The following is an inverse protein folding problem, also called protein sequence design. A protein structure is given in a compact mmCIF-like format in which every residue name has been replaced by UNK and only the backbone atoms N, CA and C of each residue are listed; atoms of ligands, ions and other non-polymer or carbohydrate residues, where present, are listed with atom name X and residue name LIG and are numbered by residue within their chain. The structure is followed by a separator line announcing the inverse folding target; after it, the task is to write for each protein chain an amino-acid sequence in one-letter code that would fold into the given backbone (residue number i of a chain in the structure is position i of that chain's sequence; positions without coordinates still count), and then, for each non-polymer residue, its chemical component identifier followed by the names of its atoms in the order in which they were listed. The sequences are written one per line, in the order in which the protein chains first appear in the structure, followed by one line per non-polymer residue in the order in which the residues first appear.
data_IF_844441052302
#
_entry.id   IF_844441052302
#
_cell.length_a   1.000
_cell.length_b   1.000
_cell.length_c   1.000
_cell.angle_alpha   90.00
_cell.angle_beta   90.00
_cell.angle_gamma   90.00
#
_symmetry.space_group_name_H-M   'P 1'
#
loop_
_entity.id
_entity.type
_entity.pdbx_description
1 polymer ?
#
# COMPACT_ATOMS: atom_id res chain seq x y z
N UNK A 1 46.11 -10.44 -30.93
CA UNK A 1 45.04 -10.95 -30.25
C UNK A 1 44.60 -9.56 -29.83
N UNK A 2 44.47 -8.62 -29.70
CA UNK A 2 44.30 -7.84 -28.86
C UNK A 2 42.61 -7.54 -29.87
N UNK A 3 42.77 -7.44 -31.53
CA UNK A 3 41.23 -6.98 -32.04
C UNK A 3 40.20 -8.14 -32.21
N UNK A 4 40.90 -9.31 -31.60
CA UNK A 4 39.57 -10.10 -31.19
C UNK A 4 38.76 -10.10 -29.46
N UNK A 5 39.42 -9.82 -29.04
CA UNK A 5 39.12 -9.43 -27.51
C UNK A 5 38.28 -8.13 -27.47
N UNK A 6 38.94 -7.05 -28.37
CA UNK A 6 37.62 -5.85 -28.20
C UNK A 6 36.68 -6.28 -29.21
N UNK A 7 36.89 -7.14 -29.93
CA UNK A 7 35.47 -6.92 -30.49
C UNK A 7 34.09 -7.97 -29.60
N UNK A 8 34.88 -8.46 -28.83
CA UNK A 8 33.99 -9.72 -28.08
C UNK A 8 33.69 -8.67 -27.04
N UNK A 9 34.10 -7.81 -26.32
CA UNK A 9 33.68 -6.98 -25.06
C UNK A 9 32.54 -5.84 -25.77
N UNK A 10 33.26 -5.66 -27.40
CA UNK A 10 32.12 -4.50 -28.19
C UNK A 10 30.72 -5.85 -27.94
N UNK A 11 30.87 -6.82 -28.37
CA UNK A 11 29.69 -7.85 -28.61
C UNK A 11 28.82 -7.75 -27.43
N UNK A 12 29.79 -8.02 -26.09
CA UNK A 12 29.09 -7.99 -25.13
C UNK A 12 28.68 -6.81 -24.50
N UNK A 13 28.87 -5.57 -24.89
CA UNK A 13 28.47 -4.30 -24.22
C UNK A 13 27.11 -4.40 -25.39
N UNK A 14 26.91 -4.64 -26.14
CA UNK A 14 26.17 -4.39 -27.77
C UNK A 14 24.42 -5.52 -26.96
N UNK A 15 24.92 -6.22 -26.21
CA UNK A 15 24.40 -7.45 -25.52
C UNK A 15 23.34 -6.91 -23.86
N UNK A 16 23.71 -5.85 -23.39
CA UNK A 16 23.11 -5.14 -22.36
C UNK A 16 22.06 -3.99 -23.06
N UNK A 17 21.32 -4.42 -24.40
CA UNK A 17 19.80 -3.73 -24.51
C UNK A 17 19.10 -3.87 -23.21
N UNK A 18 19.52 -2.98 -22.63
CA UNK A 18 18.06 -3.59 -21.64
C UNK A 18 16.65 -3.05 -22.37
N UNK A 19 15.58 -4.44 -21.82
CA UNK A 19 14.58 -4.58 -22.03
C UNK A 19 13.59 -3.32 -21.69
N UNK A 20 13.72 -2.26 -22.39
CA UNK A 20 12.87 -1.35 -21.26
C UNK A 20 11.25 -1.35 -21.22
N UNK A 21 10.73 -1.71 -19.76
CA UNK A 21 9.56 -2.10 -19.07
C UNK A 21 8.69 -0.79 -20.39
N UNK A 22 8.01 -1.38 -21.12
CA UNK A 22 6.68 -1.53 -22.10
C UNK A 22 5.98 -1.23 -21.06
N UNK A 23 5.77 0.38 -20.47
CA UNK A 23 4.67 0.83 -19.89
C UNK A 23 3.36 1.05 -21.13
N UNK A 24 2.24 1.46 -20.85
CA UNK A 24 1.15 1.81 -21.93
C UNK A 24 1.55 3.07 -21.90
N UNK A 25 1.39 3.53 -23.14
CA UNK A 25 1.84 5.26 -23.30
C UNK A 25 0.84 5.87 -22.84
N UNK A 26 1.10 6.78 -22.44
CA UNK A 26 -0.19 7.99 -22.30
C UNK A 26 -1.27 8.22 -23.03
N UNK A 27 -2.82 8.10 -22.30
CA UNK A 27 -4.28 8.05 -23.37
C UNK A 27 -4.01 9.40 -24.06
N UNK A 28 -4.45 9.77 -25.28
CA UNK A 28 -4.15 10.72 -26.07
C UNK A 28 -5.79 10.65 -26.82
N UNK A 29 -7.22 11.27 -26.41
CA UNK A 29 -7.40 12.12 -25.18
C UNK A 29 -6.78 11.72 -24.28
N UNK A 30 -6.60 12.52 -22.86
CA UNK A 30 -6.45 11.95 -21.58
C UNK A 30 -7.80 11.44 -20.66
N UNK A 31 -7.79 10.55 -20.27
CA UNK A 31 -9.04 9.94 -19.52
C UNK A 31 -8.06 9.10 -18.33
N UNK A 32 -8.72 8.97 -17.22
CA UNK A 32 -8.52 8.58 -15.35
C UNK A 32 -8.72 6.75 -16.07
N UNK A 33 -10.04 6.53 -16.32
CA UNK A 33 -10.23 5.10 -16.60
C UNK A 33 -9.59 4.62 -17.74
N UNK A 34 -8.34 3.89 -17.78
CA UNK A 34 -7.71 2.98 -18.89
C UNK A 34 -7.60 1.45 -18.89
N UNK A 35 -8.89 1.07 -20.02
CA UNK A 35 -9.11 -0.55 -19.38
C UNK A 35 -8.20 -1.13 -20.99
N UNK A 36 -7.57 -1.61 -20.58
CA UNK A 36 -6.05 -2.28 -21.41
C UNK A 36 -6.74 -3.86 -21.30
N UNK A 37 -7.36 -4.04 -20.33
CA UNK A 37 -7.42 -5.49 -20.14
C UNK A 37 -8.90 -6.03 -20.47
N UNK A 38 -9.58 -5.18 -21.19
CA UNK A 38 -11.38 -5.45 -21.32
C UNK A 38 -12.02 -5.34 -20.58
N UNK A 39 -11.84 -5.84 -18.77
CA UNK A 39 -12.64 -6.28 -17.80
C UNK A 39 -13.85 -5.55 -17.77
N UNK A 40 -13.83 -4.19 -17.79
CA UNK A 40 -15.06 -3.21 -17.77
C UNK A 40 -15.80 -3.44 -18.78
N UNK A 41 -17.18 -3.51 -18.86
CA UNK A 41 -18.26 -2.75 -20.35
C UNK A 41 -17.96 -1.48 -20.40
N UNK A 42 -18.33 -0.93 -21.62
CA UNK A 42 -17.97 0.38 -21.77
C UNK A 42 -19.06 1.35 -21.38
N UNK A 43 -20.13 0.90 -20.84
CA UNK A 43 -21.12 1.51 -19.47
C UNK A 43 -20.45 1.63 -18.49
N UNK A 44 -19.57 1.09 -17.92
CA UNK A 44 -18.86 0.78 -16.48
C UNK A 44 -17.70 1.66 -16.24
N UNK A 45 -17.10 1.80 -17.24
CA UNK A 45 -15.94 2.49 -18.13
C UNK A 45 -16.46 4.02 -17.91
N UNK A 46 -17.67 4.49 -18.46
CA UNK A 46 -17.55 5.65 -18.40
C UNK A 46 -18.35 5.77 -17.56
N UNK A 47 -19.41 5.13 -16.20
CA UNK A 47 -19.62 5.42 -15.21
C UNK A 47 -18.26 5.88 -14.08
N UNK A 48 -17.24 5.51 -14.57
CA UNK A 48 -16.17 5.11 -13.28
C UNK A 48 -15.40 6.91 -13.72
N UNK A 49 -15.22 6.68 -15.23
CA UNK A 49 -14.95 7.92 -15.81
C UNK A 49 -15.30 9.40 -15.23
N UNK A 50 -16.72 9.14 -15.54
CA UNK A 50 -17.75 10.36 -14.78
C UNK A 50 -17.49 10.82 -13.20
N UNK A 51 -17.64 10.02 -12.67
CA UNK A 51 -17.16 9.77 -11.38
C UNK A 51 -15.76 10.47 -10.81
N UNK A 52 -14.94 10.08 -11.40
CA UNK A 52 -13.47 10.07 -11.32
C UNK A 52 -12.98 11.83 -11.76
N UNK A 53 -13.74 12.24 -12.49
CA UNK A 53 -13.57 13.61 -13.57
C UNK A 53 -14.22 14.31 -12.44
N UNK A 54 -15.39 13.83 -11.96
CA UNK A 54 -16.29 14.95 -11.30
C UNK A 54 -15.39 15.38 -10.11
N UNK A 55 -14.85 13.97 -8.86
CA UNK A 55 -13.99 14.28 -7.92
C UNK A 55 -12.38 15.18 -8.38
N UNK A 56 -11.99 14.58 -9.51
CA UNK A 56 -10.90 15.63 -9.76
C UNK A 56 -11.25 17.07 -10.08
N UNK A 57 -12.34 17.41 -10.64
CA UNK A 57 -12.47 19.04 -10.82
C UNK A 57 -13.11 19.51 -9.41
N UNK A 58 -13.82 19.18 -8.60
CA UNK A 58 -13.73 19.34 -7.10
C UNK A 58 -12.96 19.78 -6.35
N UNK A 59 -11.77 18.48 -6.31
CA UNK A 59 -10.80 18.44 -5.45
C UNK A 59 -9.38 18.56 -5.66
N UNK A 60 -9.15 18.72 -7.51
CA UNK A 60 -7.99 18.43 -7.50
C UNK A 60 -7.20 16.97 -7.63
N UNK A 61 -7.72 16.20 -6.96
CA UNK A 61 -7.13 15.04 -7.03
C UNK A 61 -7.54 13.96 -8.16
N UNK A 62 -6.39 13.70 -8.80
CA UNK A 62 -6.60 12.72 -9.51
C UNK A 62 -6.50 11.05 -8.97
N UNK A 63 -7.98 10.12 -9.40
CA UNK A 63 -7.70 8.80 -9.35
C UNK A 63 -7.59 8.18 -10.92
N UNK A 64 -6.83 7.54 -10.94
CA UNK A 64 -6.39 6.80 -12.36
C UNK A 64 -6.48 5.24 -12.16
N UNK A 65 -7.34 4.77 -12.94
CA UNK A 65 -7.58 3.65 -12.86
C UNK A 65 -7.11 2.49 -14.09
N UNK A 66 -6.15 1.49 -14.33
CA UNK A 66 -5.76 1.28 -15.00
C UNK A 66 -5.18 -0.27 -15.17
N UNK A 67 -5.94 -1.37 -16.15
CA UNK A 67 -6.05 -2.48 -15.98
C UNK A 67 -4.99 -3.14 -17.50
N UNK A 68 -4.39 -4.14 -16.93
CA UNK A 68 -3.42 -4.39 -17.80
C UNK A 68 -3.75 -6.41 -18.01
N UNK A 69 -3.32 -6.87 -19.11
CA UNK A 69 -3.29 -8.11 -19.57
C UNK A 69 -1.54 -8.73 -18.85
N UNK A 70 -0.93 -8.04 -18.93
CA UNK A 70 0.66 -8.44 -18.75
C UNK A 70 1.39 -7.49 -17.68
N UNK A 71 2.34 -7.68 -17.18
CA UNK A 71 2.92 -6.67 -16.01
C UNK A 71 4.56 -6.50 -16.68
N UNK A 72 4.31 -7.28 -18.19
CA UNK A 72 6.09 -7.13 -18.77
C UNK A 72 7.57 -7.29 -18.12
N UNK A 73 7.01 -8.95 -17.08
CA UNK A 73 8.25 -9.04 -16.08
C UNK A 73 8.63 -8.00 -14.56
N UNK A 74 7.60 -6.87 -14.71
CA UNK A 74 7.63 -6.19 -13.25
C UNK A 74 6.70 -6.54 -12.21
N UNK A 75 6.71 -6.16 -11.09
CA UNK A 75 6.04 -6.37 -9.72
C UNK A 75 4.92 -5.26 -10.53
N UNK A 76 3.75 -5.69 -9.91
CA UNK A 76 2.54 -4.44 -10.35
C UNK A 76 2.77 -3.15 -9.43
N UNK A 77 3.39 -3.22 -8.22
CA UNK A 77 3.72 -1.92 -7.02
C UNK A 77 5.01 -0.85 -8.05
N UNK A 78 5.74 -1.73 -8.99
CA UNK A 78 6.42 -0.52 -9.37
C UNK A 78 6.22 -0.42 -11.17
N UNK A 79 5.04 -0.93 -11.90
CA UNK A 79 4.13 -0.85 -12.58
C UNK A 79 3.75 0.27 -12.82
N UNK A 80 2.34 0.23 -11.66
CA UNK A 80 1.61 1.14 -11.17
C UNK A 80 3.02 2.80 -10.88
N UNK A 81 3.61 2.53 -9.43
CA UNK A 81 4.19 3.81 -9.60
C UNK A 81 4.96 4.40 -11.59
N UNK A 82 5.18 3.79 -11.53
CA UNK A 82 5.87 4.09 -13.11
C UNK A 82 4.74 4.68 -14.13
N UNK A 83 3.47 4.10 -14.03
CA UNK A 83 2.77 5.03 -14.88
C UNK A 83 2.24 6.20 -14.23
N UNK A 84 2.35 6.25 -12.82
CA UNK A 84 2.19 7.64 -11.59
C UNK A 84 2.92 8.80 -12.20
N UNK A 85 4.23 8.24 -12.33
CA UNK A 85 5.29 9.02 -12.70
C UNK A 85 5.55 9.67 -14.14
N UNK A 86 5.22 8.75 -15.00
CA UNK A 86 5.64 9.00 -16.32
C UNK A 86 4.11 9.54 -17.04
N UNK A 87 2.57 9.21 -16.55
CA UNK A 87 1.63 10.28 -17.03
C UNK A 87 1.35 11.16 -16.04
N UNK A 88 2.38 11.59 -15.25
CA UNK A 88 2.20 12.50 -14.16
C UNK A 88 0.74 12.74 -13.95
N UNK A 89 0.26 11.40 -13.20
CA UNK A 89 -1.19 11.41 -12.40
C UNK A 89 -0.90 12.26 -11.14
N UNK A 90 -1.73 13.06 -11.05
CA UNK A 90 -1.81 14.49 -9.56
C UNK A 90 -1.66 15.55 -10.70
N UNK A 91 -1.88 16.46 -9.28
CA UNK A 91 -1.45 17.85 -9.82
C UNK A 91 0.21 18.25 -9.37
N UNK A 92 0.51 19.43 -8.99
CA UNK A 92 1.58 20.14 -8.02
C UNK A 92 1.66 19.30 -7.13
N UNK A 93 0.50 19.66 -6.52
CA UNK A 93 -0.13 19.09 -4.84
C UNK A 93 0.38 17.22 -4.52
N UNK A 94 0.93 17.08 -5.55
CA UNK A 94 0.95 15.50 -5.57
C UNK A 94 -0.14 14.26 -5.03
N UNK A 95 -1.41 15.30 -5.33
CA UNK A 95 -2.35 14.27 -5.28
C UNK A 95 -3.14 13.20 -5.74
N UNK A 96 -2.11 12.21 -6.61
CA UNK A 96 -2.43 11.17 -7.57
C UNK A 96 -2.83 9.74 -6.97
N UNK A 97 -3.16 9.47 -7.38
CA UNK A 97 -3.47 7.95 -7.13
C UNK A 97 -3.63 7.15 -8.10
N UNK A 98 -3.12 6.01 -8.43
CA UNK A 98 -2.97 4.87 -9.58
C UNK A 98 -3.60 3.55 -8.98
N UNK A 99 -4.45 3.13 -9.65
CA UNK A 99 -5.46 1.76 -9.15
C UNK A 99 -4.96 0.93 -10.11
N UNK A 100 -3.95 -0.01 -10.43
CA UNK A 100 -3.70 -0.97 -11.39
C UNK A 100 -4.52 -2.05 -11.02
N UNK A 101 -4.69 -3.04 -12.15
CA UNK A 101 -5.48 -4.41 -11.82
C UNK A 101 -5.01 -4.88 -13.23
N UNK A 102 -4.34 -6.53 -12.98
CA UNK A 102 -3.94 -7.22 -14.06
C UNK A 102 -5.34 -8.15 -13.00
N UNK A 103 -6.20 -8.66 -13.69
CA UNK A 103 -7.17 -9.73 -13.90
C UNK A 103 -6.17 -11.11 -13.72
N UNK A 104 -6.60 -12.11 -12.78
CA UNK A 104 -6.46 -13.58 -13.18
C UNK A 104 -7.00 -14.36 -14.66
N UNK A 105 -5.42 -15.08 -15.09
CA UNK A 105 -5.79 -15.58 -16.20
C UNK A 105 -5.98 -17.09 -15.86
N UNK A 106 -5.89 -18.02 -16.70
CA UNK A 106 -5.91 -19.25 -16.58
C UNK A 106 -4.53 -19.52 -16.19
N UNK A 107 -3.39 -19.50 -16.52
CA UNK A 107 -1.53 -19.15 -16.32
C UNK A 107 -1.58 -18.85 -15.02
N UNK A 108 -2.02 -17.59 -14.49
CA UNK A 108 -1.62 -16.70 -13.74
C UNK A 108 -2.76 -15.92 -12.43
N UNK A 109 -2.19 -15.88 -11.34
CA UNK A 109 -2.53 -14.94 -10.57
C UNK A 109 -3.19 -13.68 -10.89
N UNK A 110 -4.08 -13.07 -10.73
CA UNK A 110 -4.94 -11.54 -10.35
C UNK A 110 -3.79 -10.89 -9.60
N UNK A 111 -3.39 -9.58 -10.08
CA UNK A 111 -2.77 -8.75 -9.57
C UNK A 111 -3.14 -7.58 -9.51
N UNK A 112 -3.38 -6.56 -8.09
CA UNK A 112 -3.79 -5.42 -7.72
C UNK A 112 -2.80 -4.72 -6.94
N UNK A 113 -2.21 -3.73 -7.74
CA UNK A 113 -1.97 -2.43 -6.99
C UNK A 113 -2.29 -0.96 -6.49
N UNK A 114 -1.95 -0.32 -5.71
CA UNK A 114 -2.96 1.06 -5.10
C UNK A 114 -1.50 1.85 -4.99
N UNK A 115 -0.92 2.60 -5.49
CA UNK A 115 0.69 3.48 -5.47
C UNK A 115 -0.67 4.96 -5.49
N UNK A 116 0.07 5.91 -4.89
CA UNK A 116 -0.18 7.17 -4.06
C UNK A 116 0.58 8.06 -4.47
N UNK A 117 0.68 9.11 -4.30
CA UNK A 117 1.18 10.60 -4.13
C UNK A 117 1.29 10.74 -3.18
N UNK A 118 2.69 11.49 -3.22
CA UNK A 118 2.96 12.24 -1.68
C UNK A 118 1.76 13.07 -0.72
N UNK A 119 0.90 13.54 -1.77
CA UNK A 119 -0.13 14.45 -1.12
C UNK A 119 -1.38 13.55 -0.54
N UNK A 120 -1.38 12.54 -0.69
CA UNK A 120 -2.12 11.49 -0.48
C UNK A 120 -2.47 10.22 0.22
N UNK A 121 -0.55 10.28 0.99
CA UNK A 121 -0.07 9.55 2.11
C UNK A 121 -0.67 9.61 3.31
N UNK A 122 -1.22 10.81 4.11
CA UNK A 122 -1.75 11.18 4.94
C UNK A 122 -3.30 10.53 5.13
N UNK A 123 -4.10 10.44 3.66
CA UNK A 123 -5.53 9.85 4.21
C UNK A 123 -5.14 7.85 3.27
N UNK A 124 -4.68 7.88 2.61
CA UNK A 124 -4.13 6.20 2.17
C UNK A 124 -3.01 6.07 2.55
N UNK A 125 -2.57 5.45 4.13
CA UNK A 125 -1.81 5.05 4.79
C UNK A 125 -1.50 3.50 4.28
N UNK A 126 -0.43 3.28 4.28
CA UNK A 126 0.14 1.64 3.87
C UNK A 126 -0.97 0.37 4.07
N UNK A 127 -1.20 0.88 5.85
CA UNK A 127 -1.97 -0.11 6.07
C UNK A 127 -3.80 -0.21 6.19
N UNK A 128 -3.82 1.10 5.59
CA UNK A 128 -4.93 1.31 4.95
C UNK A 128 -5.30 1.01 3.51
N UNK A 129 -4.38 1.03 2.26
CA UNK A 129 -4.02 0.83 1.38
C UNK A 129 -4.32 -1.08 1.72
N UNK A 130 -3.62 -1.15 1.83
CA UNK A 130 -3.84 -2.78 2.27
C UNK A 130 -5.14 -3.35 2.57
N UNK A 131 -5.79 -2.71 3.63
CA UNK A 131 -7.35 -2.77 3.67
C UNK A 131 -8.16 -2.37 2.82
N UNK A 132 -7.85 -1.47 1.89
CA UNK A 132 -8.54 -1.14 0.56
C UNK A 132 -8.37 -2.16 -0.34
N UNK A 133 -7.20 -2.78 -0.74
CA UNK A 133 -7.05 -4.29 -1.50
C UNK A 133 -7.94 -5.72 -0.62
N UNK A 134 -7.55 -5.46 0.49
CA UNK A 134 -7.89 -6.90 0.79
C UNK A 134 -8.77 -6.73 1.08
N UNK A 135 -10.01 -5.96 1.70
CA UNK A 135 -11.64 -5.72 2.25
C UNK A 135 -12.55 -5.67 1.28
N UNK A 136 -11.92 -4.79 0.02
CA UNK A 136 -13.05 -4.21 -0.82
C UNK A 136 -12.88 -4.14 -2.16
N UNK A 137 -11.95 -4.78 -2.88
CA UNK A 137 -11.38 -5.43 -4.44
C UNK A 137 -11.02 -6.68 -4.21
N UNK A 138 -10.36 -7.35 -3.66
CA UNK A 138 -10.01 -8.91 -4.15
C UNK A 138 -11.32 -9.82 -3.80
N UNK A 139 -12.31 -9.82 -2.68
CA UNK A 139 -13.44 -10.25 -2.46
C UNK A 139 -14.43 -9.86 -3.83
N UNK A 140 -14.42 -8.75 -4.76
CA UNK A 140 -15.11 -8.85 -5.85
C UNK A 140 -14.42 -9.48 -7.17
N UNK A 141 -13.41 -9.58 -6.88
CA UNK A 141 -12.07 -9.95 -7.83
C UNK A 141 -12.39 -11.57 -7.75
N UNK A 142 -12.61 -11.75 -6.96
CA UNK A 142 -12.83 -13.16 -6.98
C UNK A 142 -14.26 -13.87 -6.94
N UNK A 143 -14.78 -13.03 -7.25
CA UNK A 143 -16.28 -13.56 -8.04
C UNK A 143 -16.46 -12.74 -9.40
N UNK A 144 -15.44 -12.63 -9.63
CA UNK A 144 -15.43 -11.74 -11.17
C UNK A 144 -15.75 -10.50 -11.10
N UNK A 145 -16.18 -9.78 -10.77
CA UNK A 145 -16.78 -8.44 -10.72
C UNK A 145 -15.43 -7.54 -9.97
N UNK A 146 -15.41 -7.22 -11.63
CA UNK A 146 -14.11 -6.20 -11.26
C UNK A 146 -14.14 -4.99 -11.41
N UNK A 147 -15.61 -4.55 -11.61
CA UNK A 147 -16.27 -3.44 -11.56
C UNK A 147 -16.40 -3.16 -10.23
N UNK A 148 -17.14 -3.74 -9.42
CA UNK A 148 -17.20 -3.01 -8.14
C UNK A 148 -16.17 -3.32 -6.78
N UNK A 149 -15.16 -4.33 -7.25
CA UNK A 149 -13.95 -3.89 -6.32
C UNK A 149 -13.44 -2.85 -6.53
N UNK A 150 -13.34 -2.28 -7.76
CA UNK A 150 -12.56 -0.88 -8.51
C UNK A 150 -13.65 0.26 -8.08
N UNK A 151 -14.70 0.18 -7.80
CA UNK A 151 -15.35 1.21 -7.98
C UNK A 151 -16.07 1.58 -6.15
N UNK A 152 -15.86 0.13 -5.59
CA UNK A 152 -15.52 0.36 -4.12
C UNK A 152 -14.15 1.26 -3.88
N UNK A 153 -13.16 0.90 -4.24
CA UNK A 153 -11.53 1.16 -3.97
C UNK A 153 -11.88 2.47 -3.92
N UNK A 154 -12.12 2.87 -5.39
CA UNK A 154 -12.64 4.36 -5.56
C UNK A 154 -13.34 4.96 -4.43
N UNK A 155 -14.40 4.55 -3.91
CA UNK A 155 -15.28 5.13 -3.09
C UNK A 155 -14.47 5.11 -1.66
N UNK A 156 -13.73 3.85 -1.48
CA UNK A 156 -12.95 4.09 -0.60
C UNK A 156 -11.89 5.37 -0.15
N UNK A 157 -11.15 5.32 -0.99
CA UNK A 157 -10.26 6.46 -1.18
C UNK A 157 -10.78 8.16 -1.31
N UNK A 158 -11.98 8.26 -1.79
CA UNK A 158 -12.71 9.52 -2.01
C UNK A 158 -13.40 9.58 -0.32
N UNK A 159 -14.19 8.61 -0.14
CA UNK A 159 -14.15 8.57 1.62
C UNK A 159 -13.30 9.06 2.66
N UNK A 160 -12.18 8.36 2.46
CA UNK A 160 -10.76 8.76 3.30
C UNK A 160 -10.29 10.14 3.27
N UNK A 161 -10.24 10.93 1.82
CA UNK A 161 -9.89 12.35 1.43
C UNK A 161 -10.52 13.21 1.94
N UNK A 162 -12.07 12.62 1.71
CA UNK A 162 -13.35 14.03 2.50
C UNK A 162 -13.36 14.28 3.87
N UNK A 163 -12.32 12.78 4.31
CA UNK A 163 -12.62 12.72 6.16
C UNK A 163 -14.34 12.53 6.39
N UNK A 164 -14.87 11.58 5.21
CA UNK A 164 -16.01 10.64 5.46
C UNK A 164 -15.60 9.63 6.49
N UNK A 165 -14.56 9.00 5.70
CA UNK A 165 -14.34 7.63 6.38
C UNK A 165 -12.90 7.89 7.24
N UNK A 166 -12.48 6.92 8.84
CA UNK A 166 -11.26 7.38 9.49
C UNK A 166 -10.85 5.68 9.05
N UNK A 167 -9.38 6.12 8.68
CA UNK A 167 -8.58 5.20 7.80
C UNK A 167 -8.59 3.97 9.27
N UNK A 168 -8.66 3.91 10.08
CA UNK A 168 -8.69 2.94 11.34
C UNK A 168 -10.11 1.50 11.04
N UNK A 169 -11.04 1.94 10.37
CA UNK A 169 -11.96 1.08 9.24
C UNK A 169 -10.83 -0.12 8.73
N UNK A 170 -9.96 0.81 7.60
CA UNK A 170 -8.82 -0.12 7.00
C UNK A 170 -8.02 -1.14 7.56
N UNK A 171 -7.06 0.22 8.81
CA UNK A 171 -6.19 -0.38 9.31
C UNK A 171 -6.30 -1.65 10.28
N UNK A 172 -7.43 -2.32 10.79
CA UNK A 172 -7.44 -2.96 11.55
C UNK A 172 -7.80 -4.45 11.14
N UNK A 173 -6.45 -5.06 11.23
CA UNK A 173 -6.35 -6.52 10.29
C UNK A 173 -7.39 -7.46 11.25
N UNK A 174 -8.26 -7.73 10.98
CA UNK A 174 -9.24 -8.69 11.74
C UNK A 174 -8.53 -9.94 12.10
N UNK A 175 -7.19 -10.32 11.74
CA UNK A 175 -6.34 -11.32 12.54
C UNK A 175 -6.07 -11.06 13.90
N UNK A 176 -6.27 -10.03 14.51
CA UNK A 176 -6.88 -10.22 15.94
C UNK A 176 -7.16 -11.84 16.92
N UNK A 177 -7.46 -12.36 15.95
CA UNK A 177 -7.58 -13.92 16.90
C UNK A 177 -6.40 -14.67 16.40
N UNK A 178 -5.75 -14.81 15.61
CA UNK A 178 -4.22 -15.44 15.94
C UNK A 178 -3.19 -15.11 16.26
N UNK A 179 -3.47 -14.19 17.08
CA UNK A 179 -2.76 -13.20 17.87
C UNK A 179 -2.64 -14.15 19.13
N UNK A 180 -3.89 -14.29 19.40
CA UNK A 180 -3.82 -15.03 20.91
C UNK A 180 -3.51 -16.38 20.34
N UNK A 181 -3.67 -17.13 19.30
CA UNK A 181 -3.15 -18.23 19.20
C UNK A 181 -1.99 -18.71 19.00
N UNK A 182 -1.53 -17.45 18.69
CA UNK A 182 0.50 -17.40 18.23
C UNK A 182 0.97 -17.46 19.66
N UNK A 183 0.65 -16.33 20.54
CA UNK A 183 0.94 -16.62 22.28
C UNK A 183 0.12 -17.57 22.84
N UNK A 184 -0.54 -18.40 22.85
CA UNK A 184 -1.18 -19.65 23.49
C UNK A 184 0.34 -20.37 22.98
N UNK A 185 0.40 -20.87 21.71
CA UNK A 185 1.78 -21.53 21.09
C UNK A 185 2.86 -21.15 21.78
N UNK A 186 3.41 -20.13 22.10
CA UNK A 186 4.55 -19.65 22.53
C UNK A 186 4.51 -19.87 24.30
N UNK A 187 3.49 -19.62 24.47
CA UNK A 187 3.35 -20.24 26.00
C UNK A 187 3.43 -21.36 26.43
N UNK A 188 2.93 -22.18 25.34
CA UNK A 188 3.13 -23.57 25.75
C UNK A 188 4.45 -24.20 25.08
N UNK A 189 5.53 -23.77 24.33
CA UNK A 189 6.64 -24.32 24.02
C UNK A 189 7.31 -23.68 25.23
N UNK A 190 7.19 -22.44 26.02
CA UNK A 190 7.78 -21.77 26.98
C UNK A 190 7.78 -23.20 28.11
N UNK A 191 6.25 -23.17 28.45
CA UNK A 191 6.17 -24.19 29.59
C UNK A 191 7.04 -25.74 29.54
N UNK A 192 6.65 -26.53 28.38
CA UNK A 192 7.38 -27.36 28.08
C UNK A 192 9.12 -27.28 27.93
N UNK A 193 9.88 -25.89 27.93
CA UNK A 193 10.89 -26.26 28.09
C UNK A 193 11.67 -25.86 29.92
N UNK A 194 10.31 -25.15 30.60
CA UNK A 194 10.44 -25.41 31.65
C UNK A 194 10.31 -26.82 32.34
N UNK A 195 9.59 -27.34 31.78
CA UNK A 195 9.36 -28.88 32.50
C UNK A 195 10.57 -29.76 31.88
N UNK A 196 11.04 -29.39 30.65
CA UNK A 196 12.33 -29.91 30.22
C UNK A 196 13.52 -29.53 31.36
N UNK A 197 13.65 -28.59 31.50
CA UNK A 197 15.16 -28.15 32.59
C UNK A 197 14.70 -28.48 34.01
N UNK A 198 13.44 -28.55 34.47
CA UNK A 198 13.00 -29.27 35.55
C UNK A 198 13.01 -30.73 35.62
N UNK A 199 13.21 -31.69 34.72
CA UNK A 199 13.32 -32.62 34.96
C UNK A 199 14.91 -33.15 34.82
N UNK A 200 15.72 -32.28 34.64
CA UNK A 200 17.03 -32.70 33.99
C UNK A 200 18.12 -31.85 35.73
N UNK A 201 17.32 -31.47 36.37
CA UNK A 201 17.87 -31.42 37.86
C UNK A 201 17.68 -32.16 38.91
N UNK A 202 17.69 -33.71 38.90
CA UNK A 202 17.50 -34.56 39.25
C UNK A 202 19.00 -35.41 39.59
N UNK A 203 19.60 -35.18 40.06
CA UNK A 203 20.94 -35.82 40.63
C UNK A 203 22.03 -35.21 40.85
N UNK A 204 22.62 -34.84 41.54
CA UNK A 204 24.03 -34.70 42.13
C UNK A 204 24.02 -34.39 43.67
N UNK A 205 24.20 -34.92 44.86
CA UNK A 205 24.23 -34.55 46.05
C UNK A 205 26.04 -34.27 46.41
N UNK A 206 26.07 -32.81 46.87
CA UNK A 206 27.63 -33.07 47.56
C UNK A 206 28.48 -32.00 47.28
N UNK A 207 28.59 -31.07 48.55
CA UNK A 207 29.45 -29.84 48.05
C UNK A 207 28.92 -28.41 49.15
N UNK A 208 29.38 -28.21 50.36
CA UNK A 208 29.06 -27.32 51.41
C UNK A 208 29.83 -26.22 50.54
N UNK A 209 29.43 -24.84 50.57
CA UNK A 209 30.10 -23.87 50.94
C UNK A 209 29.85 -22.24 49.69
N UNK A 210 29.53 -21.67 50.82
CA UNK A 210 29.79 -20.38 50.91
C UNK A 210 28.32 -19.28 50.12
N UNK A 211 27.50 -18.60 50.93
CA UNK A 211 26.86 -17.36 50.79
C UNK A 211 27.39 -16.52 49.58
N UNK A 212 26.27 -16.28 48.64
CA UNK A 212 26.57 -14.95 47.82
C UNK A 212 25.22 -15.33 46.84
N UNK A 213 24.33 -14.42 47.37
CA UNK A 213 23.07 -14.05 46.80
C UNK A 213 23.26 -13.68 45.47
N UNK A 214 23.46 -14.49 43.83
CA UNK A 214 23.66 -13.98 42.80
C UNK A 214 21.93 -13.74 42.50
N UNK A 215 21.21 -12.58 42.15
CA UNK A 215 19.88 -12.38 41.68
C UNK A 215 19.99 -12.99 40.13
N UNK A 216 18.88 -13.93 40.52
CA UNK A 216 18.92 -14.93 38.68
C UNK A 216 18.37 -13.56 37.80
N UNK A 217 18.98 -13.96 36.82
CA UNK A 217 18.62 -13.04 35.19
C UNK A 217 17.23 -12.94 35.35
N UNK A 218 16.20 -13.56 35.68
CA UNK A 218 14.85 -13.39 35.79
C UNK A 218 14.18 -12.11 36.93
N UNK A 219 15.04 -12.47 38.18
CA UNK A 219 14.68 -11.32 39.36
C UNK A 219 15.21 -9.38 38.38
N UNK A 220 16.42 -9.64 38.13
CA UNK A 220 16.48 -8.46 37.11
C UNK A 220 16.05 -7.57 36.52
N UNK A 221 15.59 -8.94 35.38
CA UNK A 221 14.33 -8.55 34.29
C UNK A 221 12.94 -8.04 34.80
N UNK A 222 12.28 -8.44 36.00
CA UNK A 222 11.08 -8.00 36.54
C UNK A 222 11.15 -6.70 37.11
N UNK A 223 12.26 -6.76 38.04
CA UNK A 223 12.96 -5.25 38.53
C UNK A 223 12.90 -4.11 37.52
N UNK A 224 13.57 -4.36 36.44
CA UNK A 224 13.91 -3.44 35.22
C UNK A 224 12.53 -2.56 34.62
N UNK A 225 11.72 -3.77 34.64
CA UNK A 225 10.41 -3.48 34.13
C UNK A 225 9.53 -2.59 34.69
N UNK A 226 9.28 -2.88 36.01
CA UNK A 226 8.72 -1.70 37.40
C UNK A 226 9.40 -0.76 37.20
N UNK A 227 10.34 0.06 36.64
CA UNK A 227 11.11 1.15 37.66
C UNK A 227 10.92 2.51 36.14
N UNK A 228 10.48 1.89 35.06
CA UNK A 228 10.17 2.91 33.77
C UNK A 228 8.58 2.90 33.25
N UNK A 229 8.20 3.85 35.17
CA UNK A 229 7.18 4.30 34.89
C UNK A 229 7.06 6.09 35.19
N UNK A 230 7.00 6.67 34.36
CA UNK A 230 6.85 7.87 34.38
C UNK A 230 7.51 9.28 33.90
N UNK A 231 7.10 9.27 32.56
CA UNK A 231 7.24 11.31 32.28
C UNK A 231 6.08 11.79 31.52
N UNK A 232 5.60 11.72 32.18
CA UNK A 232 4.42 13.04 31.77
C UNK A 232 5.12 14.46 31.16
N UNK A 233 4.97 14.09 29.57
CA UNK A 233 5.45 15.98 29.08
C UNK A 233 3.58 16.30 28.10
N UNK A 234 3.30 17.04 28.87
CA UNK A 234 2.60 18.35 28.71
C UNK A 234 2.29 19.47 27.58
N UNK A 235 1.75 19.01 26.96
CA UNK A 235 1.27 20.76 26.34
C UNK A 235 1.93 21.10 25.76
N UNK A 236 1.55 21.94 24.18
CA UNK A 236 1.68 22.92 23.59
C UNK A 236 0.93 23.07 23.08
N UNK A 237 -0.61 23.89 23.17
CA UNK A 237 -1.03 24.18 22.44
C UNK A 237 -0.83 25.67 21.26
N UNK A 238 -1.18 25.17 19.81
CA UNK A 238 -0.58 26.23 19.00
C UNK A 238 -2.15 26.63 18.75
N UNK A 239 -2.80 28.21 18.43
CA UNK A 239 -4.03 28.30 18.43
C UNK A 239 -4.16 28.80 16.73
N UNK A 240 -5.30 28.83 16.30
CA UNK A 240 -5.72 28.79 15.14
C UNK A 240 -5.38 30.34 14.55
N UNK A 241 -5.38 30.60 13.15
CA UNK A 241 -6.07 31.81 12.09
C UNK A 241 -7.11 31.02 11.68
N UNK A 242 -8.36 31.80 11.07
CA UNK A 242 -9.42 32.12 10.70
C UNK A 242 -8.50 32.41 9.37
N UNK A 243 -8.45 32.08 8.26
CA UNK A 243 -8.61 32.53 6.61
C UNK A 243 -10.04 32.21 6.36
N UNK A 244 -11.23 33.34 6.29
CA UNK A 244 -11.80 33.42 5.29
C UNK A 244 -11.40 33.53 3.78
N UNK A 245 -11.65 32.78 2.70
CA UNK A 245 -11.97 33.33 1.13
C UNK A 245 -13.54 33.03 0.81
N UNK A 246 -14.62 33.70 0.73
CA UNK A 246 -15.07 33.36 -0.24
C UNK A 246 -15.02 33.91 -1.36
N UNK A 247 -15.67 33.44 -2.61
CA UNK A 247 -15.49 33.68 -4.13
C UNK A 247 -16.26 32.55 -5.18
N UNK A 248 -17.18 32.92 -5.22
CA UNK A 248 -17.97 32.64 -6.50
C UNK A 248 -17.97 30.97 -7.09
N UNK A 249 -19.55 31.19 -6.84
CA UNK A 249 -20.05 29.72 -7.75
C UNK A 249 -20.19 30.71 -9.09
N UNK A 250 -19.60 29.45 -10.38
CA UNK A 250 -20.42 29.86 -11.35
C UNK A 250 -20.10 28.08 -11.94
N UNK A 251 -21.72 27.85 -12.06
CA UNK A 251 -21.91 26.88 -12.73
C UNK A 251 -22.40 27.01 -13.83
N UNK A 252 -21.26 26.27 -14.68
CA UNK A 252 -21.19 26.45 -16.14
C UNK A 252 -21.45 24.95 -16.22
N UNK A 253 -22.04 24.09 -16.23
CA UNK A 253 -22.53 22.97 -17.08
C UNK A 253 -21.79 22.78 -18.69
N UNK A 254 -20.59 22.50 -19.01
CA UNK A 254 -19.53 22.37 -19.92
C UNK A 254 -19.76 20.43 -19.15
N UNK A 255 -20.21 19.54 -20.34
CA UNK A 255 -19.11 18.52 -20.56
C UNK A 255 -18.14 18.19 -21.01
N UNK A 256 -17.19 18.67 -20.02
CA UNK A 256 -15.82 18.69 -20.34
C UNK A 256 -15.23 17.38 -19.65
N UNK A 257 -14.72 16.56 -20.92
CA UNK A 257 -13.95 15.37 -20.42
C UNK A 257 -12.60 16.02 -19.81
N UNK A 258 -12.17 14.91 -19.19
CA UNK A 258 -10.59 15.43 -18.05
C UNK A 258 -9.68 15.85 -19.15
N UNK A 259 -9.07 17.08 -17.69
CA UNK A 259 -8.49 18.13 -18.91
C UNK A 259 -7.10 17.72 -18.86
N UNK A 260 -6.43 16.50 -18.44
CA UNK A 260 -5.21 15.89 -18.29
C UNK A 260 -4.29 15.84 -16.91
N UNK A 261 -3.22 14.98 -16.79
CA UNK A 261 -2.59 14.52 -15.96
C UNK A 261 -1.60 16.25 -15.27
N UNK A 262 -1.44 16.31 -14.20
CA UNK A 262 -0.79 17.55 -13.78
C UNK A 262 0.39 17.83 -13.17
N UNK A 263 0.91 16.52 -13.24
CA UNK A 263 2.74 16.03 -13.65
C UNK A 263 2.81 15.96 -11.55
N UNK A 264 1.87 15.22 -10.86
CA UNK A 264 2.48 14.89 -9.28
C UNK A 264 2.99 13.97 -9.36
N UNK A 265 4.18 13.67 -8.15
CA UNK A 265 4.98 13.08 -7.81
C UNK A 265 4.73 11.32 -7.05
N UNK A 266 5.31 10.41 -6.88
CA UNK A 266 4.84 9.66 -5.91
C UNK A 266 5.97 9.28 -5.16
N UNK A 267 5.39 8.75 -3.81
CA UNK A 267 6.61 8.20 -2.67
C UNK A 267 6.92 7.13 -2.60
N UNK A 268 6.76 6.05 -3.51
CA UNK A 268 6.88 4.73 -3.42
C UNK A 268 6.09 4.26 -2.43
N UNK A 269 5.01 4.85 -1.69
CA UNK A 269 3.90 4.52 -0.40
C UNK A 269 2.90 3.80 -1.79
N UNK A 270 2.64 2.68 -1.12
CA UNK A 270 1.69 1.98 -1.91
C UNK A 270 1.84 0.30 -1.35
N UNK A 271 1.17 -0.31 -2.49
CA UNK A 271 1.34 -1.96 -2.08
C UNK A 271 0.24 -2.87 -3.05
N UNK A 272 0.80 -3.60 -3.10
CA UNK A 272 0.39 -4.99 -3.89
C UNK A 272 -0.26 -6.08 -3.17
N UNK A 273 -1.13 -6.81 -3.98
CA UNK A 273 -1.70 -7.90 -3.63
C UNK A 273 -2.09 -8.86 -4.41
N UNK A 274 -2.54 -10.30 -4.40
CA UNK A 274 -2.33 -11.25 -5.16
C UNK A 274 -4.06 -12.25 -4.89
N UNK A 275 -4.74 -12.65 -5.78
CA UNK A 275 -5.76 -13.56 -5.66
C UNK A 275 -5.76 -14.75 -6.89
#
# INVERSE_FOLDING_TARGET
MTKRYFCLILALLIGVVGFAQKIPARPNPPRLVNDFADILTDRQENALEHKLVAYNDSTSTQICVVTVLSLNGTTSDDFAYQIGEKWGVGSKDNNGVVILVKPKTADELGDVSIQVGYGMEPYVTDAVNYGIRTKEMIPAFKEGDYYRGIDNAVNAIIGLASGAYKGNKYAKNDDSDDALGVLVVFLALVFVMVLISASRHGGNKGGKGSSGRKLGFWEGLFLGSMMSGGNKHRGSSWGGSSGSWGGGSSWGGSSGGFGGFGGGHFGGGGGSSKW
#
